data_IF_404000523225
#
_entry.id   IF_404000523225
#
_cell.length_a   1.000
_cell.length_b   1.000
_cell.length_c   1.000
_cell.angle_alpha   90.00
_cell.angle_beta   90.00
_cell.angle_gamma   90.00
#
_symmetry.space_group_name_H-M   'P 1'
#
loop_
_entity.id
_entity.type
_entity.pdbx_description
1 polymer ?
#
# COMPACT_ATOMS: atom_id res chain seq x y z
N UNK A 1 -20.96 -16.19 1.04
CA UNK A 1 -20.44 -14.94 0.42
C UNK A 1 -19.65 -14.50 -0.46
N UNK A 2 -18.35 -15.44 -0.45
CA UNK A 2 -17.36 -14.98 -1.57
C UNK A 2 -17.18 -16.47 -2.33
N UNK A 3 -17.71 -17.28 -2.11
CA UNK A 3 -18.12 -18.23 -3.13
C UNK A 3 -18.88 -17.98 -4.22
N UNK A 4 -19.85 -17.67 -4.06
CA UNK A 4 -21.17 -17.09 -5.13
C UNK A 4 -20.61 -15.89 -5.92
N UNK A 5 -19.66 -15.24 -4.91
CA UNK A 5 -19.00 -14.31 -6.24
C UNK A 5 -18.23 -14.46 -6.39
N UNK A 6 -17.17 -15.71 -6.86
CA UNK A 6 -16.41 -16.11 -6.99
C UNK A 6 -17.01 -17.13 -8.83
N UNK A 7 -18.13 -17.80 -8.53
CA UNK A 7 -19.31 -18.45 -9.39
C UNK A 7 -19.80 -17.45 -10.18
N UNK A 8 -20.32 -16.35 -9.91
CA UNK A 8 -20.54 -15.07 -10.77
C UNK A 8 -19.50 -14.44 -11.77
N UNK A 9 -18.22 -14.09 -10.88
CA UNK A 9 -17.14 -13.50 -11.77
C UNK A 9 -15.93 -14.31 -12.03
N UNK A 10 -16.08 -15.27 -13.28
CA UNK A 10 -15.16 -16.29 -13.38
C UNK A 10 -13.22 -15.88 -14.02
N UNK A 11 -13.58 -14.33 -14.21
CA UNK A 11 -12.16 -13.72 -14.34
C UNK A 11 -11.78 -13.12 -12.74
N UNK A 12 -12.38 -13.18 -11.96
CA UNK A 12 -11.79 -13.20 -10.57
C UNK A 12 -10.05 -14.32 -10.20
N UNK A 13 -9.35 -13.53 -9.93
CA UNK A 13 -7.86 -14.79 -9.88
C UNK A 13 -7.84 -14.80 -8.10
N UNK A 14 -7.58 -15.98 -7.41
CA UNK A 14 -7.04 -16.08 -6.54
C UNK A 14 -5.63 -15.85 -5.87
N UNK A 15 -4.85 -15.78 -6.67
CA UNK A 15 -3.33 -14.82 -6.33
C UNK A 15 -3.60 -13.94 -5.49
N UNK A 16 -4.53 -12.44 -5.90
CA UNK A 16 -4.27 -11.23 -5.05
C UNK A 16 -4.70 -11.37 -3.44
N UNK A 17 -6.23 -12.41 -3.38
CA UNK A 17 -6.17 -12.95 -1.81
C UNK A 17 -4.67 -13.98 -1.16
N UNK A 18 -4.37 -14.27 -1.71
CA UNK A 18 -2.75 -15.17 -1.13
C UNK A 18 -2.00 -14.04 -0.87
N UNK A 19 -1.81 -13.13 -1.81
CA UNK A 19 -0.83 -11.66 -1.20
C UNK A 19 -0.81 -11.04 -0.46
N UNK A 20 -2.31 -11.04 -0.21
CA UNK A 20 -2.86 -10.21 0.64
C UNK A 20 -3.03 -10.71 2.10
N UNK A 21 -3.15 -12.20 2.07
CA UNK A 21 -2.17 -13.06 3.38
C UNK A 21 -1.24 -12.79 3.87
N UNK A 22 -0.09 -12.71 2.48
CA UNK A 22 1.37 -12.56 2.51
C UNK A 22 1.70 -10.90 3.50
N UNK A 23 0.72 -10.02 2.80
CA UNK A 23 0.81 -8.68 3.38
C UNK A 23 0.19 -8.80 4.90
N UNK A 24 -0.37 -9.73 5.27
CA UNK A 24 -0.68 -9.69 6.62
C UNK A 24 0.33 -10.65 7.41
N UNK A 25 0.94 -11.16 6.51
CA UNK A 25 2.05 -11.36 8.02
C UNK A 25 2.97 -11.32 7.79
N UNK A 26 3.50 -9.89 6.80
CA UNK A 26 4.58 -9.05 7.10
C UNK A 26 4.30 -7.77 8.10
N UNK A 27 2.54 -7.52 8.68
CA UNK A 27 2.48 -6.73 9.67
C UNK A 27 2.72 -7.58 10.89
N UNK A 28 2.90 -8.78 10.92
CA UNK A 28 3.34 -9.57 12.22
C UNK A 28 5.01 -9.58 12.35
N UNK A 29 5.83 -9.49 11.39
CA UNK A 29 7.25 -9.60 11.44
C UNK A 29 7.87 -8.16 11.44
N UNK A 30 7.44 -7.35 10.69
CA UNK A 30 7.94 -6.06 9.93
C UNK A 30 7.42 -4.79 10.86
N UNK A 31 8.11 -3.78 11.25
CA UNK A 31 7.93 -2.45 11.50
C UNK A 31 8.66 -1.65 11.03
N UNK A 32 9.65 -1.63 10.39
CA UNK A 32 10.37 -0.84 9.56
C UNK A 32 10.62 -0.91 8.31
N UNK A 33 10.84 -0.25 6.95
CA UNK A 33 10.96 -0.48 6.00
C UNK A 33 12.40 0.11 5.43
N UNK A 34 13.53 -0.64 4.86
CA UNK A 34 14.84 0.18 4.43
C UNK A 34 14.65 0.71 3.22
N UNK A 35 14.18 0.08 2.45
CA UNK A 35 13.85 1.05 0.94
C UNK A 35 12.27 1.13 0.28
N UNK A 36 12.00 2.02 -0.48
CA UNK A 36 10.69 1.95 -0.78
C UNK A 36 10.24 1.08 -1.50
N UNK A 37 11.27 0.18 -2.14
CA UNK A 37 10.67 -1.22 -3.06
C UNK A 37 9.74 -2.28 -1.85
N UNK A 38 10.97 -2.34 -0.66
CA UNK A 38 9.91 -2.88 0.26
C UNK A 38 8.95 -2.75 1.06
N UNK A 39 8.80 -1.02 0.84
CA UNK A 39 7.49 -0.25 1.42
C UNK A 39 6.48 -0.58 0.11
N UNK A 40 6.74 -0.29 -1.35
CA UNK A 40 5.83 -0.56 -2.29
C UNK A 40 5.53 -2.50 -2.02
N UNK A 41 6.45 -3.28 -2.21
CA UNK A 41 5.81 -4.25 -1.72
C UNK A 41 4.73 -4.63 -1.08
N UNK A 42 4.86 -3.95 0.24
CA UNK A 42 3.97 -3.97 1.22
C UNK A 42 2.64 -3.95 1.26
N UNK A 43 2.75 -2.11 0.55
CA UNK A 43 1.28 -1.61 0.04
C UNK A 43 0.45 -2.19 -1.18
N UNK A 44 1.57 -2.83 -2.58
CA UNK A 44 0.95 -3.56 -3.21
C UNK A 44 0.48 -5.15 -2.41
N UNK A 45 0.71 -5.45 -1.63
CA UNK A 45 0.25 -6.65 -0.95
C UNK A 45 -1.19 -6.44 0.15
N UNK A 46 -1.16 -4.92 0.77
CA UNK A 46 -2.37 -4.78 1.38
C UNK A 46 -3.17 -3.93 0.95
N UNK A 47 -2.82 -3.08 0.15
CA UNK A 47 -4.11 -2.91 -0.49
C UNK A 47 -4.11 -2.89 -2.33
N UNK A 48 -3.37 -2.96 -3.24
CA UNK A 48 -2.98 -3.21 -4.51
C UNK A 48 -4.03 -4.25 -4.72
N UNK A 49 -3.87 -5.08 -4.17
CA UNK A 49 -4.48 -7.13 -4.31
C UNK A 49 -5.79 -6.15 -4.02
N UNK A 50 -6.35 -5.24 -2.92
CA UNK A 50 -7.83 -5.18 -3.58
C UNK A 50 -8.20 -4.80 -4.58
N UNK A 51 -7.48 -3.65 -5.09
CA UNK A 51 -7.91 -3.12 -6.64
C UNK A 51 -7.91 -4.13 -7.08
N UNK A 52 -7.32 -5.39 -7.48
CA UNK A 52 -7.28 -6.53 -8.32
C UNK A 52 -8.18 -8.01 -7.91
N UNK A 53 -8.91 -7.59 -6.76
CA UNK A 53 -9.78 -8.20 -6.35
C UNK A 53 -11.07 -8.11 -6.58
N UNK A 54 -11.28 -6.52 -6.53
CA UNK A 54 -12.52 -5.92 -7.33
C UNK A 54 -12.47 -5.30 -8.78
N UNK A 55 -11.54 -5.04 -9.60
CA UNK A 55 -11.47 -5.05 -10.77
C UNK A 55 -12.53 -5.59 -11.32
N UNK A 56 -12.57 -7.41 -11.74
CA UNK A 56 -13.05 -7.96 -12.37
C UNK A 56 -14.61 -7.56 -11.88
N UNK A 57 -15.37 -7.42 -10.97
CA UNK A 57 -16.42 -7.10 -10.26
C UNK A 57 -16.95 -5.58 -10.88
N UNK A 58 -15.81 -4.90 -10.36
CA UNK A 58 -16.19 -3.11 -11.17
C UNK A 58 -16.29 -3.17 -12.20
N UNK A 59 -15.61 -3.92 -13.58
CA UNK A 59 -15.29 -3.79 -14.80
C UNK A 59 -14.47 -2.64 -15.23
N UNK A 60 -14.65 -2.39 -16.39
CA UNK A 60 -14.25 -1.10 -17.03
C UNK A 60 -15.28 0.12 -17.66
N UNK A 61 -15.27 1.23 -17.27
CA UNK A 61 -15.81 1.90 -17.70
C UNK A 61 -16.46 2.37 -19.36
N UNK A 62 -15.89 1.52 -20.42
CA UNK A 62 -16.07 1.44 -21.62
C UNK A 62 -15.97 -0.61 -21.52
N UNK A 63 -17.19 -0.64 -21.78
CA UNK A 63 -16.85 -2.55 -22.00
C UNK A 63 -16.50 -2.87 -23.58
N UNK A 64 -15.52 -3.92 -23.74
CA UNK A 64 -15.02 -4.22 -24.46
C UNK A 64 -13.92 -3.54 -25.23
N UNK A 65 -13.43 -2.11 -24.80
CA UNK A 65 -12.99 -0.60 -25.68
C UNK A 65 -11.52 -1.28 -24.12
N UNK A 66 -11.31 -0.99 -23.11
CA UNK A 66 -10.40 -1.47 -22.35
C UNK A 66 -10.46 -2.85 -21.45
N UNK A 67 -9.36 -3.66 -21.99
CA UNK A 67 -9.16 -5.17 -21.93
C UNK A 67 -9.23 -4.78 -19.84
N UNK A 68 -9.46 -5.85 -19.33
CA UNK A 68 -9.32 -6.11 -17.55
C UNK A 68 -8.13 -6.42 -17.73
N UNK A 69 -7.69 -6.59 -17.81
CA UNK A 69 -5.68 -6.76 -18.35
C UNK A 69 -5.25 -5.45 -18.31
N UNK A 70 -5.64 -4.13 -19.32
CA UNK A 70 -5.01 -3.06 -19.70
C UNK A 70 -5.23 -1.99 -18.28
N UNK A 71 -6.67 -3.05 -17.21
CA UNK A 71 -7.19 -1.52 -15.96
C UNK A 71 -5.92 -2.63 -14.83
N UNK A 72 -5.34 -3.46 -14.96
CA UNK A 72 -4.28 -3.87 -13.70
C UNK A 72 -3.77 -2.61 -13.24
N UNK A 73 -2.75 -2.19 -14.31
CA UNK A 73 -2.09 -1.12 -13.72
C UNK A 73 -2.60 -0.38 -12.84
N UNK A 74 -3.68 0.42 -13.38
CA UNK A 74 -4.07 1.49 -13.34
C UNK A 74 -4.82 1.37 -11.70
N UNK A 75 -4.76 -0.30 -11.17
CA UNK A 75 -6.38 -0.46 -10.37
C UNK A 75 -4.95 -0.86 -9.21
N UNK A 76 -3.79 -1.55 -9.69
CA UNK A 76 -2.16 -1.58 -8.45
C UNK A 76 -1.88 -0.28 -8.43
N UNK A 77 -1.73 0.95 -9.30
CA UNK A 77 -1.23 2.31 -8.71
C UNK A 77 -2.27 2.90 -7.81
N UNK A 78 -3.46 2.57 -7.99
CA UNK A 78 -4.58 3.44 -7.27
C UNK A 78 -4.80 2.82 -5.74
N UNK A 79 -4.20 1.24 -5.51
CA UNK A 79 -4.45 0.90 -4.54
C UNK A 79 -2.94 1.34 -3.63
N UNK A 80 -1.89 1.54 -4.34
CA UNK A 80 -0.78 1.34 -3.74
C UNK A 80 -0.58 2.89 -3.01
N UNK A 81 -1.42 4.17 -4.13
CA UNK A 81 -1.55 5.56 -3.93
C UNK A 81 -2.50 5.59 -2.37
N UNK A 82 -3.41 4.87 -2.45
CA UNK A 82 -4.79 5.12 -1.18
C UNK A 82 -3.44 4.46 0.08
N UNK A 83 -2.65 3.46 -0.07
CA UNK A 83 -2.40 2.94 0.85
C UNK A 83 -0.90 3.75 1.28
N UNK A 84 -0.38 3.97 0.32
CA UNK A 84 0.61 5.62 0.82
C UNK A 84 0.02 6.87 1.65
N UNK A 85 -1.59 7.25 1.43
CA UNK A 85 -2.18 8.25 1.29
C UNK A 85 -2.76 7.83 2.97
N UNK A 86 -3.17 6.69 3.43
CA UNK A 86 -3.10 5.96 4.80
C UNK A 86 -1.55 6.43 5.57
N UNK A 87 -0.93 5.62 5.57
CA UNK A 87 0.22 5.74 5.70
C UNK A 87 0.74 7.38 6.45
N UNK A 88 0.94 8.32 5.04
CA UNK A 88 1.48 9.76 5.02
C UNK A 88 -0.05 10.09 6.60
N UNK A 89 -1.20 9.89 6.58
CA UNK A 89 -2.05 10.08 7.31
C UNK A 89 -1.79 10.01 8.99
N UNK A 90 -1.38 8.95 8.85
CA UNK A 90 -1.44 8.30 10.34
C UNK A 90 0.16 8.04 10.88
N UNK A 91 0.98 8.85 10.04
CA UNK A 91 2.85 8.97 10.47
C UNK A 91 2.93 8.66 11.99
N UNK A 92 2.11 9.49 13.05
CA UNK A 92 2.35 10.10 14.66
C UNK A 92 1.65 8.87 15.32
N UNK A 93 0.68 8.38 14.60
CA UNK A 93 0.31 7.27 15.22
C UNK A 93 0.54 5.82 15.17
N UNK A 94 1.16 5.39 14.03
CA UNK A 94 1.52 4.27 13.85
C UNK A 94 3.22 4.93 14.85
N UNK A 95 4.23 5.65 14.58
CA UNK A 95 5.10 5.62 15.70
C UNK A 95 4.46 5.24 17.09
N UNK A 96 3.43 5.79 17.45
CA UNK A 96 3.18 6.05 18.99
C UNK A 96 2.65 3.89 19.23
N UNK A 97 2.76 3.71 17.84
CA UNK A 97 2.35 1.99 18.04
C UNK A 97 3.59 1.29 17.99
N UNK A 98 5.20 2.02 17.77
CA UNK A 98 6.13 1.51 17.48
C UNK A 98 6.40 0.74 15.94
N UNK A 99 5.66 1.57 14.88
CA UNK A 99 5.61 1.61 13.70
C UNK A 99 6.13 2.52 12.52
N UNK A 100 7.08 2.57 12.25
CA UNK A 100 7.76 3.72 10.52
C UNK A 100 7.58 2.94 9.40
N UNK A 101 6.35 3.14 8.94
CA UNK A 101 6.25 2.44 7.43
C UNK A 101 7.17 3.94 6.64
N UNK A 102 7.70 5.05 6.82
CA UNK A 102 8.51 6.18 6.23
C UNK A 102 9.72 4.82 5.76
N UNK A 103 10.01 5.05 4.41
CA UNK A 103 11.67 4.33 4.43
C UNK A 103 12.58 4.77 5.21
N UNK A 104 13.32 3.91 5.52
CA UNK A 104 14.64 4.51 6.77
C UNK A 104 15.63 5.13 5.41
N UNK A 105 16.00 5.20 3.91
CA UNK A 105 16.43 5.66 2.99
C UNK A 105 16.01 6.84 2.62
N UNK A 106 15.20 7.05 2.63
CA UNK A 106 13.95 8.22 2.34
C UNK A 106 14.40 9.48 3.50
N UNK A 107 14.23 8.45 5.00
CA UNK A 107 14.26 9.75 6.42
C UNK A 107 15.90 10.06 6.81
N UNK A 108 16.74 9.14 6.16
CA UNK A 108 18.57 9.43 6.20
C UNK A 108 18.61 10.39 5.02
N UNK A 109 17.84 10.58 3.73
CA UNK A 109 18.09 11.53 2.74
C UNK A 109 17.94 12.38 3.29
N UNK A 110 16.97 12.79 3.63
CA UNK A 110 16.21 14.12 4.48
C UNK A 110 17.14 14.55 5.90
N UNK A 111 17.78 13.66 6.03
CA UNK A 111 18.49 14.02 7.54
C UNK A 111 17.42 14.19 8.81
N UNK A 112 16.66 13.23 8.34
CA UNK A 112 15.28 13.33 9.54
C UNK A 112 15.57 11.47 10.46
N UNK A 113 15.34 11.48 11.92
CA UNK A 113 15.89 10.14 12.36
C UNK A 113 14.77 9.87 12.85
N UNK A 114 14.53 8.76 13.04
CA UNK A 114 13.40 7.66 14.05
C UNK A 114 13.34 8.43 15.34
N UNK A 115 14.58 8.80 16.03
CA UNK A 115 14.26 9.88 16.98
C UNK A 115 13.31 10.91 17.50
N UNK A 116 13.68 11.45 16.07
CA UNK A 116 12.71 12.98 15.51
C UNK A 116 11.48 12.59 15.84
N UNK A 117 10.94 11.23 14.83
CA UNK A 117 9.47 10.76 14.55
C UNK A 117 9.14 10.78 16.04
N UNK A 118 9.72 9.72 17.14
CA UNK A 118 9.23 9.34 17.97
C UNK A 118 8.85 10.63 18.79
N UNK A 119 9.69 11.82 18.93
CA UNK A 119 9.79 12.71 19.92
C UNK A 119 8.32 13.82 18.94
N UNK A 120 7.68 13.70 17.77
CA UNK A 120 7.00 14.35 17.22
C UNK A 120 8.02 15.74 16.50
N UNK A 121 8.88 15.52 16.38
CA UNK A 121 9.75 16.85 15.67
C UNK A 121 9.19 17.71 14.82
N UNK A 122 8.69 18.39 14.35
CA UNK A 122 8.06 18.59 13.05
C UNK A 122 9.08 19.94 12.73
N UNK A 123 10.00 19.62 12.32
CA UNK A 123 11.15 20.56 11.59
C UNK A 123 10.89 20.22 9.59
N UNK A 124 12.27 21.49 9.16
CA UNK A 124 11.87 21.20 7.57
C UNK A 124 12.46 20.40 6.91
N UNK A 125 13.32 19.62 7.61
CA UNK A 125 13.71 17.93 6.99
C UNK A 125 12.13 17.19 7.10
N UNK A 126 11.32 17.14 8.35
CA UNK A 126 10.27 16.25 7.78
C UNK A 126 9.40 16.98 6.94
N UNK A 127 9.43 18.45 6.97
CA UNK A 127 8.52 18.65 5.87
C UNK A 127 8.64 18.32 4.44
N UNK A 128 10.33 18.43 4.18
CA UNK A 128 10.50 18.09 3.01
C UNK A 128 10.36 16.52 2.83
N UNK A 129 10.75 15.81 3.90
CA UNK A 129 10.36 14.30 3.77
C UNK A 129 8.61 13.95 3.30
N UNK A 130 7.97 15.03 3.44
CA UNK A 130 6.57 14.54 3.29
C UNK A 130 6.07 14.92 2.29
N UNK A 131 6.97 15.91 1.26
CA UNK A 131 6.56 16.74 0.42
C UNK A 131 7.51 15.86 -1.27
N UNK A 132 8.91 14.91 -1.00
CA UNK A 132 9.02 13.79 -1.43
C UNK A 132 8.41 12.76 -2.08
#
# INVERSE_FOLDING_TARGET
ALVDVVQKFPLLRSQPFFDMVEGMKMDLQKSRYETWQELYLYCYRVAATVGLMTLPIMGTATPGKTALDEAKEPAIALGIALQITNILRDVGEDAGRGRIYLPKEDMAKFNYTEEDLFNGVINQNYIDLMKF
#
